data_IF_647006021139
#
_entry.id   IF_647006021139
#
_cell.length_a   1.000
_cell.length_b   1.000
_cell.length_c   1.000
_cell.angle_alpha   90.00
_cell.angle_beta   90.00
_cell.angle_gamma   90.00
#
_symmetry.space_group_name_H-M   'P 1'
#
loop_
_entity.id
_entity.type
_entity.pdbx_description
1 polymer ?
#
# COMPACT_ATOMS: atom_id res chain seq x y z
N UNK A 1 56.57 26.83 57.03
CA UNK A 1 57.03 26.01 55.34
C UNK A 1 55.94 24.62 55.67
N UNK A 2 55.07 24.86 54.43
CA UNK A 2 54.67 23.04 53.97
C UNK A 2 54.19 22.72 54.84
N UNK A 3 52.58 22.34 54.73
CA UNK A 3 51.75 21.51 55.79
C UNK A 3 51.97 19.91 54.52
N UNK A 4 51.50 18.95 55.52
CA UNK A 4 51.23 17.96 54.49
C UNK A 4 49.91 16.74 55.40
N UNK A 5 48.78 17.31 55.19
CA UNK A 5 47.87 16.18 55.42
C UNK A 5 48.17 14.84 54.81
N UNK A 6 47.73 13.86 55.44
CA UNK A 6 47.06 12.54 54.44
C UNK A 6 45.65 11.97 55.13
N UNK A 7 45.06 11.75 53.86
CA UNK A 7 43.98 11.97 53.72
C UNK A 7 43.22 10.37 53.74
N UNK A 8 42.21 10.71 54.57
CA UNK A 8 41.28 9.28 54.59
C UNK A 8 40.38 8.86 53.42
N UNK A 9 40.63 7.63 52.89
CA UNK A 9 40.09 7.26 51.37
C UNK A 9 39.05 6.69 51.87
N UNK A 10 37.66 7.52 51.94
CA UNK A 10 36.17 6.95 51.66
C UNK A 10 35.69 6.62 50.61
N UNK A 11 36.04 5.35 50.30
CA UNK A 11 35.28 4.66 48.73
C UNK A 11 34.03 4.94 49.11
N UNK A 12 33.43 5.92 48.46
CA UNK A 12 32.01 5.64 47.88
C UNK A 12 31.70 5.24 46.52
N UNK A 13 30.36 5.36 45.67
CA UNK A 13 30.59 4.94 43.88
C UNK A 13 30.19 3.62 43.44
N UNK A 14 29.52 3.55 42.57
CA UNK A 14 28.39 3.91 42.27
C UNK A 14 27.70 2.82 42.12
N UNK A 15 26.34 2.06 42.59
CA UNK A 15 25.33 0.89 41.96
C UNK A 15 24.67 1.48 40.72
N UNK A 16 25.57 1.04 39.58
CA UNK A 16 24.98 1.45 38.21
C UNK A 16 23.10 1.15 38.14
N UNK A 17 22.51 2.21 37.36
CA UNK A 17 21.02 2.27 37.26
C UNK A 17 21.17 1.56 35.94
N UNK A 18 20.70 0.32 35.80
CA UNK A 18 20.23 -0.57 34.36
C UNK A 18 18.89 0.03 33.84
N UNK A 19 19.37 1.01 32.76
CA UNK A 19 17.95 1.79 31.74
C UNK A 19 17.41 0.14 31.10
N UNK A 20 16.11 -0.06 31.91
CA UNK A 20 15.25 -1.38 31.53
C UNK A 20 15.07 -0.70 30.11
N UNK A 21 16.12 -1.82 28.85
CA UNK A 21 15.53 -2.17 28.01
C UNK A 21 13.95 -1.13 27.34
N UNK A 22 14.10 -0.66 26.16
CA UNK A 22 12.76 -0.18 25.93
C UNK A 22 12.03 -1.51 25.09
N UNK A 23 11.19 -1.93 25.88
CA UNK A 23 10.29 -3.23 25.47
C UNK A 23 9.85 -3.13 23.94
N UNK A 24 10.68 -3.50 22.92
CA UNK A 24 9.86 -3.89 21.80
C UNK A 24 8.68 -4.75 21.73
N UNK A 25 7.48 -3.50 21.21
CA UNK A 25 6.18 -3.88 21.09
C UNK A 25 6.36 -4.22 19.66
N UNK A 26 6.31 -5.92 20.13
CA UNK A 26 6.04 -6.80 18.65
C UNK A 26 4.65 -6.64 18.32
N UNK A 27 4.21 -5.31 17.90
CA UNK A 27 2.89 -5.79 17.28
C UNK A 27 3.20 -5.87 15.54
N UNK A 28 3.70 -6.64 15.62
CA UNK A 28 3.81 -6.87 14.14
C UNK A 28 2.41 -7.02 13.25
N UNK A 29 1.56 -5.87 12.72
CA UNK A 29 0.65 -5.83 12.33
C UNK A 29 0.72 -6.40 10.70
N UNK A 30 -0.14 -7.93 10.85
CA UNK A 30 0.29 -8.81 9.50
C UNK A 30 -1.10 -8.04 8.82
N UNK A 31 -0.78 -6.75 7.95
CA UNK A 31 -1.82 -6.46 6.90
C UNK A 31 -1.77 -7.54 5.57
N UNK A 32 -2.61 -7.60 5.05
CA UNK A 32 -2.57 -8.07 3.81
C UNK A 32 -1.13 -8.13 3.08
N UNK A 33 -0.55 -8.83 2.13
CA UNK A 33 0.53 -8.87 1.54
C UNK A 33 0.00 -8.23 -0.05
N UNK A 34 -0.14 -7.15 -0.27
CA UNK A 34 -0.78 -6.89 -1.62
C UNK A 34 0.18 -7.01 -2.33
N UNK A 35 1.34 -6.33 -2.04
CA UNK A 35 2.31 -6.36 -3.21
C UNK A 35 3.19 -7.79 -3.70
N UNK A 36 3.25 -8.74 -2.52
CA UNK A 36 3.62 -10.58 -2.61
C UNK A 36 2.47 -11.14 -4.01
N UNK A 37 0.99 -10.76 -3.47
CA UNK A 37 -0.34 -11.20 -4.26
C UNK A 37 -0.17 -10.76 -5.35
N UNK A 38 0.34 -9.21 -6.15
CA UNK A 38 0.40 -8.85 -7.26
C UNK A 38 1.69 -9.56 -7.99
N UNK A 39 2.61 -9.75 -7.52
CA UNK A 39 3.79 -10.37 -8.19
C UNK A 39 3.37 -12.29 -8.19
N UNK A 40 2.49 -12.99 -7.52
CA UNK A 40 1.82 -14.01 -7.88
C UNK A 40 1.10 -13.74 -8.75
N UNK A 41 0.17 -12.88 -8.99
CA UNK A 41 -0.72 -12.93 -9.99
C UNK A 41 -0.14 -12.48 -11.46
N UNK A 42 0.64 -11.46 -11.06
CA UNK A 42 1.99 -11.07 -12.09
C UNK A 42 2.38 -12.39 -13.39
N UNK A 43 2.86 -13.01 -12.14
CA UNK A 43 3.81 -14.84 -12.36
C UNK A 43 2.49 -15.73 -14.00
N UNK A 44 1.60 -15.65 -12.58
CA UNK A 44 0.27 -16.42 -13.13
C UNK A 44 -0.18 -15.80 -14.73
N UNK A 45 -0.34 -14.61 -14.38
CA UNK A 45 -1.29 -14.42 -15.81
C UNK A 45 0.11 -14.37 -17.25
N UNK A 46 1.45 -14.09 -16.61
CA UNK A 46 2.40 -14.25 -17.37
C UNK A 46 2.65 -16.03 -17.85
N UNK A 47 2.53 -16.73 -17.36
CA UNK A 47 1.99 -18.36 -17.69
C UNK A 47 0.71 -18.32 -18.81
N UNK A 48 -0.21 -18.03 -18.03
CA UNK A 48 -1.21 -18.11 -18.66
C UNK A 48 -1.24 -17.78 -19.74
N UNK A 49 -0.49 -16.29 -20.11
CA UNK A 49 -0.60 -15.66 -21.47
C UNK A 49 -1.75 -15.32 -21.70
N UNK A 50 -3.29 -14.46 -21.12
CA UNK A 50 -4.05 -14.46 -21.72
C UNK A 50 -4.35 -13.30 -22.82
N UNK A 51 -5.04 -13.52 -23.82
CA UNK A 51 -5.02 -12.49 -24.79
C UNK A 51 -6.18 -11.90 -23.92
N UNK A 52 -6.35 -10.44 -23.77
CA UNK A 52 -7.45 -9.41 -23.09
C UNK A 52 -7.95 -8.16 -24.19
N UNK A 53 -9.13 -7.87 -23.62
CA UNK A 53 -9.54 -6.71 -24.19
C UNK A 53 -9.22 -5.86 -23.81
N UNK A 54 -8.44 -4.68 -23.86
CA UNK A 54 -7.51 -3.82 -22.54
C UNK A 54 -8.40 -1.67 -23.66
N UNK A 55 -8.79 -1.16 -22.38
CA UNK A 55 -9.18 -0.06 -22.84
C UNK A 55 -8.76 0.77 -22.13
N UNK A 56 -8.29 1.71 -23.00
CA UNK A 56 -7.77 3.13 -22.10
C UNK A 56 -8.47 4.39 -22.71
N UNK A 57 -9.01 4.91 -21.24
CA UNK A 57 -9.91 6.30 -21.70
C UNK A 57 -9.05 7.19 -20.75
N UNK A 58 -9.29 8.70 -21.51
CA UNK A 58 -8.81 9.65 -21.02
C UNK A 58 -10.07 10.78 -21.43
N UNK A 59 -10.33 11.27 -20.30
CA UNK A 59 -11.82 12.03 -20.00
C UNK A 59 -13.20 11.26 -21.25
N UNK A 60 -13.37 11.83 -22.25
CA UNK A 60 -14.61 11.18 -22.91
C UNK A 60 -13.67 10.34 -23.78
N UNK A 61 -12.56 10.24 -24.65
CA UNK A 61 -11.47 9.66 -25.57
C UNK A 61 -11.47 8.41 -25.00
N UNK A 62 -11.37 7.50 -25.80
CA UNK A 62 -11.46 6.30 -25.41
C UNK A 62 -10.33 5.13 -26.50
N UNK A 63 -9.38 4.55 -26.35
CA UNK A 63 -8.76 3.11 -27.53
C UNK A 63 -9.13 2.05 -26.78
N UNK A 64 -9.41 1.04 -27.33
CA UNK A 64 -9.64 -0.62 -27.37
C UNK A 64 -8.63 -1.21 -28.27
N UNK A 65 -8.33 -2.03 -27.54
CA UNK A 65 -7.03 -3.06 -28.23
C UNK A 65 -7.10 -4.43 -27.88
N UNK A 66 -7.45 -5.52 -28.76
CA UNK A 66 -7.26 -7.03 -28.17
C UNK A 66 -5.26 -7.08 -28.62
N UNK A 67 -4.84 -7.46 -27.04
CA UNK A 67 -3.91 -8.00 -27.16
C UNK A 67 -3.24 -8.73 -25.99
N UNK A 68 -2.04 -9.35 -25.67
CA UNK A 68 -1.26 -9.96 -24.97
C UNK A 68 -0.14 -9.42 -24.16
N UNK A 69 -0.14 -9.31 -22.81
CA UNK A 69 0.87 -8.18 -21.82
C UNK A 69 1.63 -9.07 -21.86
N UNK A 70 2.89 -8.74 -22.16
CA UNK A 70 4.23 -9.17 -22.41
C UNK A 70 5.43 -8.95 -20.88
N UNK A 71 4.40 -7.78 -20.34
CA UNK A 71 4.91 -7.38 -18.93
C UNK A 71 4.07 -7.29 -17.93
N UNK A 72 3.86 -8.12 -17.35
CA UNK A 72 2.43 -8.44 -16.25
C UNK A 72 2.68 -7.54 -15.06
N UNK A 73 4.71 -8.00 -14.51
CA UNK A 73 4.98 -7.31 -13.47
C UNK A 73 4.67 -5.89 -13.79
N UNK A 74 5.09 -4.96 -14.82
CA UNK A 74 4.90 -3.48 -14.93
C UNK A 74 3.28 -3.30 -15.16
N UNK A 75 2.63 -3.91 -15.38
CA UNK A 75 1.02 -3.71 -16.18
C UNK A 75 0.44 -3.63 -14.38
N UNK A 76 0.88 -4.47 -13.50
CA UNK A 76 0.22 -4.36 -11.77
C UNK A 76 0.97 -3.86 -11.24
N UNK A 77 1.90 -2.86 -11.51
CA UNK A 77 2.75 -2.10 -10.93
C UNK A 77 2.01 -1.14 -9.52
N UNK A 78 0.89 -0.50 -10.15
CA UNK A 78 0.29 0.58 -9.65
C UNK A 78 -0.42 -0.07 -8.16
N UNK A 79 -0.85 -1.28 -8.47
CA UNK A 79 -1.32 -2.29 -7.04
C UNK A 79 0.05 -2.33 -6.26
N UNK A 80 0.81 -3.47 -6.80
CA UNK A 80 2.38 -3.30 -6.14
C UNK A 80 2.37 -1.98 -5.12
N UNK A 81 2.89 -0.72 -5.46
CA UNK A 81 3.30 0.36 -5.31
C UNK A 81 2.05 0.70 -4.11
N UNK A 82 1.25 0.78 -4.38
CA UNK A 82 -0.20 1.23 -3.38
C UNK A 82 -0.25 -0.58 -2.00
N UNK A 83 0.92 -1.15 -1.88
CA UNK A 83 1.15 -1.96 -0.41
C UNK A 83 0.90 -1.05 0.90
N UNK A 84 -0.15 -1.17 1.88
CA UNK A 84 0.08 -0.74 2.94
C UNK A 84 1.40 -1.02 4.08
N UNK A 85 1.99 -2.09 3.78
CA UNK A 85 2.81 -2.96 4.63
C UNK A 85 4.35 -2.11 4.54
N UNK A 86 4.56 -0.37 3.95
CA UNK A 86 5.77 0.49 4.07
C UNK A 86 5.85 0.53 5.61
N UNK A 87 7.36 0.53 6.06
CA UNK A 87 7.52 0.74 7.55
C UNK A 87 7.13 2.80 7.53
N UNK A 88 6.66 3.16 7.22
CA UNK A 88 6.14 4.73 6.96
C UNK A 88 5.28 4.51 8.10
N UNK A 89 4.06 3.11 7.09
CA UNK A 89 2.83 3.11 7.69
C UNK A 89 2.24 2.27 8.45
N UNK A 90 3.43 1.77 9.02
CA UNK A 90 3.15 0.50 10.44
C UNK A 90 1.88 1.43 11.62
N UNK A 91 1.30 0.31 11.47
CA UNK A 91 -0.23 1.04 12.28
C UNK A 91 -0.93 1.94 12.42
N UNK A 92 -1.02 2.50 11.10
CA UNK A 92 -1.24 3.43 10.89
C UNK A 92 -3.18 3.06 10.20
N UNK A 93 -3.31 2.18 9.85
CA UNK A 93 -4.82 1.16 9.35
C UNK A 93 -5.51 0.61 10.52
N UNK A 94 -6.66 0.58 10.52
CA UNK A 94 -7.57 0.31 11.17
C UNK A 94 -8.09 -0.71 10.33
N UNK A 95 -7.59 -2.02 10.88
CA UNK A 95 -8.43 -3.39 10.25
C UNK A 95 -9.69 -3.77 10.99
N UNK A 96 -10.46 -4.57 9.51
CA UNK A 96 -11.89 -5.22 10.12
C UNK A 96 -11.92 -6.21 9.27
N UNK A 97 -12.37 -6.98 10.32
CA UNK A 97 -12.72 -8.65 9.40
C UNK A 97 -13.63 -9.26 9.33
N UNK A 98 -14.58 -9.26 8.30
CA UNK A 98 -16.17 -9.86 8.12
C UNK A 98 -15.76 -11.33 7.37
N UNK A 99 -16.98 -12.16 7.52
CA UNK A 99 -16.68 -13.75 6.90
C UNK A 99 -16.12 -13.81 5.93
N UNK A 100 -16.38 -12.95 4.77
CA UNK A 100 -15.89 -13.23 3.50
C UNK A 100 -15.20 -11.78 2.96
N UNK A 101 -14.65 -11.07 3.85
CA UNK A 101 -14.06 -9.59 3.75
C UNK A 101 -12.75 -9.40 4.49
N UNK A 102 -12.17 -8.47 4.08
CA UNK A 102 -11.31 -8.08 5.17
C UNK A 102 -10.86 -6.57 4.65
N UNK A 103 -11.00 -5.50 5.16
CA UNK A 103 -10.38 -4.41 5.14
C UNK A 103 -9.69 -3.45 6.57
N UNK A 104 -9.11 -2.41 5.61
CA UNK A 104 -7.80 -1.61 6.12
C UNK A 104 -7.87 -0.10 5.78
N UNK A 105 -9.00 0.75 6.78
CA UNK A 105 -8.64 1.93 6.48
C UNK A 105 -7.92 3.21 7.28
N UNK A 106 -7.23 3.96 6.59
CA UNK A 106 -6.51 5.16 7.53
C UNK A 106 -6.79 6.67 6.95
N UNK A 107 -7.23 7.22 8.29
CA UNK A 107 -7.34 8.66 8.23
C UNK A 107 -6.13 9.30 8.21
N UNK A 108 -5.39 8.79 8.27
CA UNK A 108 -4.52 10.13 8.51
C UNK A 108 -3.68 10.19 7.15
N UNK A 109 -3.54 11.69 6.87
CA UNK A 109 -2.71 12.44 6.01
C UNK A 109 -2.13 12.28 5.44
N UNK A 110 -0.99 11.77 5.87
CA UNK A 110 0.32 11.38 5.50
C UNK A 110 0.15 9.62 4.82
N UNK A 111 -0.71 9.07 4.57
CA UNK A 111 -0.67 8.12 4.24
C UNK A 111 -1.70 8.24 3.04
N UNK A 112 -1.47 8.02 1.90
CA UNK A 112 -2.11 8.35 0.65
C UNK A 112 -3.41 7.08 0.33
N UNK A 113 -3.04 5.73 0.79
CA UNK A 113 -4.04 4.47 0.85
C UNK A 113 -5.01 4.86 1.84
N UNK A 114 -6.24 5.38 1.55
CA UNK A 114 -7.14 5.72 2.51
C UNK A 114 -7.55 4.28 2.91
N UNK A 115 -8.74 3.36 1.70
CA UNK A 115 -8.70 1.54 1.99
C UNK A 115 -8.25 0.95 1.24
N UNK A 116 -8.00 -0.30 1.33
CA UNK A 116 -7.94 -1.50 0.73
C UNK A 116 -9.03 -2.55 1.63
N UNK A 117 -9.63 -2.91 0.68
CA UNK A 117 -10.75 -4.01 0.66
C UNK A 117 -10.79 -5.00 -0.25
N UNK A 118 -10.49 -6.56 0.54
CA UNK A 118 -10.28 -7.75 -0.11
C UNK A 118 -11.52 -8.32 0.53
N UNK A 119 -12.22 -8.96 -0.93
CA UNK A 119 -12.85 -10.01 -0.73
C UNK A 119 -12.90 -11.52 -0.89
N UNK A 120 -13.20 -12.05 -0.31
CA UNK A 120 -13.14 -13.54 -0.80
C UNK A 120 -13.91 -14.48 -1.17
N UNK A 121 -14.06 -15.27 -1.95
CA UNK A 121 -15.07 -16.66 -2.72
C UNK A 121 -14.25 -18.19 -2.07
N UNK A 122 -14.77 -18.74 -1.35
CA UNK A 122 -14.80 -20.23 -0.57
C UNK A 122 -12.80 -20.12 -0.68
N UNK A 123 -12.53 -19.41 0.33
CA UNK A 123 -11.08 -18.73 0.99
C UNK A 123 -10.24 -18.24 0.00
N UNK A 124 -10.31 -18.40 -1.30
CA UNK A 124 -9.40 -17.74 -2.22
C UNK A 124 -9.98 -16.29 -2.43
N UNK A 125 -9.05 -15.14 -2.81
CA UNK A 125 -8.99 -13.57 -3.00
C UNK A 125 -9.91 -13.53 -4.11
N UNK A 126 -11.34 -13.01 -3.88
CA UNK A 126 -12.27 -12.85 -5.36
C UNK A 126 -12.23 -11.71 -5.85
N UNK A 127 -11.69 -10.36 -5.55
CA UNK A 127 -11.57 -9.25 -5.60
C UNK A 127 -10.81 -8.31 -4.32
N UNK A 128 -10.24 -7.12 -5.24
CA UNK A 128 -9.27 -6.28 -4.61
C UNK A 128 -9.69 -5.16 -4.97
N UNK A 129 -10.30 -3.87 -3.75
CA UNK A 129 -10.29 -2.43 -4.16
C UNK A 129 -9.48 -1.77 -3.24
N UNK A 130 -8.67 -0.91 -4.31
CA UNK A 130 -8.48 0.09 -3.40
C UNK A 130 -8.76 1.72 -3.43
N UNK A 131 -9.08 2.81 -2.57
CA UNK A 131 -8.74 3.84 -2.60
C UNK A 131 -7.71 5.15 -2.05
N UNK A 132 -7.38 5.51 -3.40
CA UNK A 132 -6.02 6.38 -2.98
C UNK A 132 -6.33 8.03 -3.30
N UNK A 133 -5.59 8.72 -1.80
CA UNK A 133 -6.08 10.22 -2.14
C UNK A 133 -4.73 10.74 -2.01
N UNK A 134 -4.02 11.58 -2.97
CA UNK A 134 -3.17 12.38 -3.09
C UNK A 134 -2.73 14.10 -2.96
N UNK A 135 -2.91 14.58 -1.79
CA UNK A 135 -3.45 16.28 -2.15
C UNK A 135 -2.09 17.09 -1.67
N UNK A 136 -1.71 18.29 -2.48
CA UNK A 136 -1.22 19.33 -1.77
C UNK A 136 -1.94 20.79 -2.60
N UNK A 137 -1.28 21.73 -2.07
CA UNK A 137 -2.09 23.60 -2.28
C UNK A 137 -2.02 23.46 -4.09
N UNK A 138 -1.60 22.27 -5.29
CA UNK A 138 -1.01 22.80 -6.62
C UNK A 138 -1.58 21.40 -7.40
N UNK A 139 -2.31 20.64 -6.65
CA UNK A 139 -2.72 19.36 -7.22
C UNK A 139 -3.57 18.22 -6.02
N UNK A 140 -4.75 17.93 -6.35
CA UNK A 140 -5.22 16.50 -6.07
C UNK A 140 -5.87 15.64 -7.19
N UNK A 141 -5.56 14.27 -6.39
CA UNK A 141 -5.63 12.57 -7.34
C UNK A 141 -6.55 12.03 -6.79
N UNK A 142 -7.90 12.00 -6.72
CA UNK A 142 -8.43 10.65 -6.29
C UNK A 142 -7.95 9.25 -7.55
N UNK A 143 -7.59 8.15 -7.16
CA UNK A 143 -7.81 6.85 -7.48
C UNK A 143 -8.32 5.61 -7.31
N UNK A 144 -8.92 5.06 -8.17
CA UNK A 144 -9.67 3.64 -7.32
C UNK A 144 -9.12 2.41 -8.51
N UNK A 145 -8.68 1.57 -7.88
CA UNK A 145 -7.89 0.34 -8.57
C UNK A 145 -8.74 -0.51 -7.79
N UNK A 146 -8.92 -1.75 -8.53
CA UNK A 146 -9.33 -2.59 -8.74
C UNK A 146 -9.41 -3.85 -9.38
N UNK A 147 -9.30 -4.68 -8.51
CA UNK A 147 -8.60 -6.29 -9.28
C UNK A 147 -9.51 -7.68 -9.22
N UNK A 148 -9.71 -8.13 -9.85
CA UNK A 148 -10.76 -9.44 -9.73
C UNK A 148 -10.04 -10.50 -10.77
N UNK A 149 -9.35 -10.97 -10.08
CA UNK A 149 -8.14 -12.37 -10.89
C UNK A 149 -9.25 -13.18 -11.93
N UNK A 150 -10.39 -13.82 -11.80
CA UNK A 150 -11.00 -14.18 -12.90
C UNK A 150 -11.59 -13.18 -13.87
N UNK A 151 -11.78 -11.92 -13.96
CA UNK A 151 -12.23 -11.19 -14.83
C UNK A 151 -11.68 -9.91 -15.19
N UNK A 152 -10.85 -8.99 -14.02
CA UNK A 152 -10.56 -7.70 -14.80
C UNK A 152 -9.32 -7.27 -13.84
N UNK A 153 -8.84 -6.25 -14.89
CA UNK A 153 -8.15 -5.10 -13.66
C UNK A 153 -8.20 -4.07 -13.79
N UNK A 154 -8.39 -2.93 -13.10
CA UNK A 154 -8.83 -1.62 -13.95
C UNK A 154 -8.00 -0.47 -12.80
N UNK A 155 -7.72 0.88 -13.33
CA UNK A 155 -7.23 1.35 -12.47
C UNK A 155 -8.14 3.24 -13.36
N UNK A 156 -8.75 3.45 -12.23
CA UNK A 156 -9.58 4.79 -12.26
C UNK A 156 -9.07 6.32 -11.44
N UNK A 157 -8.38 7.18 -12.40
CA UNK A 157 -7.79 8.22 -12.01
C UNK A 157 -8.62 9.49 -12.20
N UNK A 158 -8.59 10.59 -11.23
CA UNK A 158 -9.68 11.62 -11.45
C UNK A 158 -8.32 12.24 -10.87
N UNK A 159 -8.00 13.32 -11.52
CA UNK A 159 -6.81 14.94 -11.23
C UNK A 159 -7.24 16.22 -11.35
N UNK A 160 -7.02 16.58 -10.30
CA UNK A 160 -7.33 18.23 -10.35
C UNK A 160 -5.83 19.23 -10.12
N UNK A 161 -5.94 19.83 -11.07
CA UNK A 161 -4.48 21.00 -11.26
C UNK A 161 -4.78 22.10 -11.19
N UNK A 162 -4.23 23.09 -10.09
CA UNK A 162 -4.94 24.41 -9.63
C UNK A 162 -4.97 25.00 -11.13
N UNK A 163 -6.01 25.69 -11.56
CA UNK A 163 -5.72 26.62 -12.99
C UNK A 163 -6.02 25.70 -14.13
N UNK A 164 -6.00 24.80 -13.76
CA UNK A 164 -6.48 23.67 -15.44
C UNK A 164 -7.57 22.82 -14.94
N UNK A 165 -8.34 22.40 -16.42
CA UNK A 165 -9.33 21.62 -16.10
C UNK A 165 -9.26 19.96 -15.45
N UNK A 166 -10.32 19.61 -14.88
CA UNK A 166 -10.23 18.37 -14.07
C UNK A 166 -9.97 17.34 -15.27
N UNK A 167 -8.91 16.21 -15.22
CA UNK A 167 -8.76 15.56 -15.85
C UNK A 167 -8.91 13.96 -15.33
N UNK A 168 -9.73 13.35 -16.08
CA UNK A 168 -9.84 11.37 -15.77
C UNK A 168 -9.23 10.55 -16.63
N UNK A 169 -8.99 9.80 -16.21
CA UNK A 169 -8.52 8.35 -16.57
C UNK A 169 -9.25 7.27 -16.57
N UNK A 170 -9.01 6.23 -17.04
CA UNK A 170 -9.49 4.99 -17.24
C UNK A 170 -8.77 3.93 -17.66
N UNK A 171 -7.98 2.95 -16.50
CA UNK A 171 -7.36 2.03 -17.71
C UNK A 171 -7.92 0.60 -17.55
N UNK A 172 -8.64 -0.80 -18.54
CA UNK A 172 -9.22 -1.71 -18.21
C UNK A 172 -8.73 -2.57 -18.45
N UNK A 173 -8.25 -3.68 -18.08
CA UNK A 173 -7.76 -4.79 -18.61
C UNK A 173 -8.84 -5.48 -18.70
N UNK A 174 -10.11 -6.12 -19.74
CA UNK A 174 -10.89 -7.75 -18.88
C UNK A 174 -10.06 -9.09 -19.49
N UNK A 175 -10.11 -10.29 -19.01
CA UNK A 175 -9.75 -11.40 -19.15
C UNK A 175 -11.06 -11.83 -19.63
N UNK A 176 -10.17 -12.96 -20.85
CA UNK A 176 -11.55 -13.89 -21.35
C UNK A 176 -12.18 -15.06 -20.84
#
# INVERSE_FOLDING_TARGET
MKHLTTISLSILFFAACNPSAPKKQNTSFTYFKLKDYMDLEAKRLKVLNPEIDKTVMVNQSAERKKLRIADWQKELSSFADADINKSAWQGLFKQRKGKDTESYLSDNEKVPVKSMTISYRNGKVHGIELLIRTENSLYTSNDTLSYFPDSLYQLKKTQHIKLLNEKSYQITGRFK
#
